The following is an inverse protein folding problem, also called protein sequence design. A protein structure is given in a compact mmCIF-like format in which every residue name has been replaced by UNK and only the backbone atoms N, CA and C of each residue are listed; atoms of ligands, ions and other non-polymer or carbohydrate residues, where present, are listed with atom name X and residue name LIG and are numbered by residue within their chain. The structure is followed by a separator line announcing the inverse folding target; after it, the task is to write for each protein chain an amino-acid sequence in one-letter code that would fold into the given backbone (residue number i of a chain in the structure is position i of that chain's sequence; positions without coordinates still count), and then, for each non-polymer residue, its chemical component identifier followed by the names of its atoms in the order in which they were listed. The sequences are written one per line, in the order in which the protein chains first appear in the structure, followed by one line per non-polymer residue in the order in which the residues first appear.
data_IF_754953605807
#
_entry.id   IF_754953605807
#
_cell.length_a   1.000
_cell.length_b   1.000
_cell.length_c   1.000
_cell.angle_alpha   90.00
_cell.angle_beta   90.00
_cell.angle_gamma   90.00
#
_symmetry.space_group_name_H-M   'P 1'
#
loop_
_entity.id
_entity.type
_entity.pdbx_description
1 polymer ?
#
# COMPACT_ATOMS: atom_id res chain seq x y z
N UNK A 1 -14.49 7.81 -21.37
CA UNK A 1 -14.37 6.36 -21.39
C UNK A 1 -13.95 6.29 -20.29
N UNK A 2 -13.70 4.96 -19.68
CA UNK A 2 -13.75 4.45 -18.03
C UNK A 2 -11.91 4.24 -18.28
N UNK A 3 -11.27 4.64 -17.90
CA UNK A 3 -9.30 4.64 -17.64
C UNK A 3 -8.80 3.60 -17.75
N UNK A 4 -8.47 3.14 -18.47
CA UNK A 4 -8.00 1.63 -18.86
C UNK A 4 -6.21 1.57 -18.05
N UNK A 5 -6.03 2.50 -16.80
CA UNK A 5 -5.14 2.40 -16.47
C UNK A 5 -4.66 2.37 -14.92
N UNK A 6 -5.96 1.74 -14.76
CA UNK A 6 -6.34 0.91 -13.01
C UNK A 6 -7.47 0.64 -13.07
N UNK A 7 -7.31 -0.68 -11.74
CA UNK A 7 -8.49 -1.06 -11.48
C UNK A 7 -8.95 -1.04 -10.24
N UNK A 8 -9.72 -1.49 -9.33
CA UNK A 8 -9.98 -1.83 -7.74
C UNK A 8 -9.84 -3.17 -7.88
N UNK A 9 -8.88 -3.68 -6.57
CA UNK A 9 -8.59 -4.98 -6.69
C UNK A 9 -9.02 -5.46 -5.33
N UNK A 10 -9.10 -4.69 -4.33
CA UNK A 10 -9.88 -4.80 -2.79
C UNK A 10 -10.58 -3.86 -2.65
N UNK A 11 -12.12 -3.71 -2.14
CA UNK A 11 -12.66 -2.67 -1.29
C UNK A 11 -13.51 -3.72 -0.04
N UNK A 12 -13.52 -3.29 1.26
CA UNK A 12 -13.56 -3.82 2.60
C UNK A 12 -12.51 -3.36 3.30
N UNK A 13 -13.10 -4.02 4.77
CA UNK A 13 -12.68 -3.58 6.18
C UNK A 13 -10.78 -3.56 6.10
N UNK A 14 -10.53 -2.57 6.67
CA UNK A 14 -9.04 -3.04 7.08
C UNK A 14 -8.47 -4.09 7.76
N UNK A 15 -7.78 -4.87 7.77
CA UNK A 15 -7.24 -5.73 8.43
C UNK A 15 -6.47 -5.05 10.04
N UNK A 16 -6.06 -3.92 10.07
CA UNK A 16 -5.73 -3.67 11.31
C UNK A 16 -6.37 -3.36 12.23
N UNK A 17 -7.66 -2.60 11.87
CA UNK A 17 -8.63 -1.92 13.06
C UNK A 17 -10.18 -3.10 12.71
N UNK A 18 -10.25 -4.06 11.72
CA UNK A 18 -11.61 -4.95 11.24
C UNK A 18 -12.90 -3.89 10.64
N UNK A 19 -12.61 -2.70 10.95
CA UNK A 19 -13.78 -2.25 10.74
C UNK A 19 -14.00 -0.86 9.55
N UNK A 20 -12.77 -0.09 9.15
CA UNK A 20 -12.63 0.83 8.52
C UNK A 20 -12.66 0.37 6.80
N UNK A 21 -13.26 0.93 5.93
CA UNK A 21 -13.53 0.82 4.85
C UNK A 21 -12.33 0.90 4.13
N UNK A 22 -11.38 0.15 3.39
CA UNK A 22 -10.33 0.55 2.42
C UNK A 22 -10.50 -0.16 1.05
N UNK A 23 -9.99 0.72 0.36
CA UNK A 23 -9.52 0.36 -1.23
C UNK A 23 -7.94 -0.13 -1.83
N UNK A 24 -8.30 -1.13 -2.70
CA UNK A 24 -6.87 -1.65 -3.01
C UNK A 24 -6.97 -0.90 -4.64
N UNK A 25 -6.43 0.18 -5.08
CA UNK A 25 -6.58 0.49 -6.51
C UNK A 25 -5.02 0.11 -7.22
N UNK A 26 -5.25 -0.65 -8.21
CA UNK A 26 -3.62 -1.26 -9.10
C UNK A 26 -3.77 -0.26 -10.52
N UNK A 27 -2.56 0.36 -10.42
CA UNK A 27 -2.59 1.34 -11.95
C UNK A 27 -1.31 1.15 -12.50
N UNK A 28 -0.94 1.72 -13.51
CA UNK A 28 0.13 1.43 -14.93
C UNK A 28 0.13 -0.02 -15.17
N UNK A 29 -0.85 -0.23 -15.57
CA UNK A 29 -1.42 -0.96 -16.89
C UNK A 29 -1.50 -1.18 -17.74
N UNK A 30 -1.44 0.00 -18.51
CA UNK A 30 -1.18 0.33 -20.09
C UNK A 30 -0.01 1.48 -19.87
N UNK A 31 -0.70 2.73 -19.15
CA UNK A 31 0.16 3.84 -19.72
C UNK A 31 1.56 3.55 -18.73
N UNK A 32 2.80 3.71 -18.81
CA UNK A 32 4.09 3.82 -17.86
C UNK A 32 4.40 4.11 -17.02
N UNK A 33 4.49 4.68 -15.65
CA UNK A 33 4.68 5.60 -15.05
C UNK A 33 5.65 6.57 -15.70
N UNK A 34 5.66 8.09 -15.89
CA UNK A 34 6.76 8.94 -16.53
C UNK A 34 7.79 9.17 -14.88
N UNK A 35 7.62 8.42 -13.99
CA UNK A 35 8.72 8.40 -12.89
C UNK A 35 9.60 7.17 -12.98
N UNK A 36 11.11 7.88 -13.63
CA UNK A 36 11.80 7.26 -13.44
C UNK A 36 12.34 6.51 -12.13
N UNK A 37 11.95 6.79 -11.34
CA UNK A 37 12.66 6.50 -9.88
C UNK A 37 11.86 4.71 -9.68
N UNK A 38 10.69 4.59 -10.00
CA UNK A 38 9.75 3.77 -10.05
C UNK A 38 10.11 2.06 -10.85
N UNK A 39 10.81 2.84 -11.67
CA UNK A 39 10.60 1.98 -13.25
C UNK A 39 9.32 1.62 -13.53
N UNK A 40 8.78 0.92 -15.05
CA UNK A 40 7.80 0.41 -15.60
C UNK A 40 7.21 -0.59 -14.66
N UNK A 41 6.43 -0.26 -13.34
CA UNK A 41 6.33 -1.51 -12.04
C UNK A 41 4.83 -0.76 -11.79
N UNK A 42 3.74 -1.85 -11.87
CA UNK A 42 2.49 -1.71 -11.49
C UNK A 42 2.40 -0.78 -10.27
N UNK A 43 1.68 -0.15 -9.69
CA UNK A 43 1.64 0.45 -8.31
C UNK A 43 0.34 0.04 -7.60
N UNK A 44 0.37 -0.14 -6.07
CA UNK A 44 -0.72 -0.79 -5.88
C UNK A 44 -1.22 0.28 -4.54
N UNK A 45 -2.10 0.97 -4.65
CA UNK A 45 -2.79 2.03 -3.23
C UNK A 45 -3.52 1.33 -2.52
N UNK A 46 -3.47 1.41 -1.14
CA UNK A 46 -4.55 1.29 -0.21
C UNK A 46 -4.41 2.38 0.43
N UNK A 47 -5.92 2.79 0.15
CA UNK A 47 -6.39 4.19 0.44
C UNK A 47 -7.80 4.01 1.19
N UNK A 48 -7.94 4.94 2.54
CA UNK A 48 -9.43 4.85 3.10
C UNK A 48 -10.35 5.24 1.81
N UNK A 49 -11.70 4.36 2.01
CA UNK A 49 -12.73 4.74 0.86
C UNK A 49 -13.43 6.04 0.98
N UNK A 50 -13.28 6.50 2.05
CA UNK A 50 -14.58 7.46 2.39
C UNK A 50 -13.36 9.01 2.57
N UNK A 51 -12.13 8.98 3.24
CA UNK A 51 -11.68 9.78 3.44
C UNK A 51 -10.38 10.45 2.58
N UNK A 52 -10.32 11.29 1.77
CA UNK A 52 -8.92 11.55 0.65
C UNK A 52 -7.96 11.63 1.55
N UNK A 53 -6.53 11.05 0.99
CA UNK A 53 -5.32 11.03 1.75
C UNK A 53 -4.93 12.45 2.82
N UNK A 54 -5.05 13.48 2.18
CA UNK A 54 -4.24 14.47 2.49
C UNK A 54 -5.10 15.00 4.06
N UNK A 55 -6.41 14.68 3.90
CA UNK A 55 -7.35 14.81 4.74
C UNK A 55 -7.00 13.80 6.18
N UNK A 56 -6.87 12.47 5.73
CA UNK A 56 -7.27 11.12 6.44
C UNK A 56 -5.44 11.39 7.76
N UNK A 57 -4.08 12.00 6.91
CA UNK A 57 -3.14 12.31 7.70
C UNK A 57 -3.49 13.27 8.85
N UNK A 58 -4.06 14.43 8.29
CA UNK A 58 -4.41 15.13 9.58
C UNK A 58 -5.60 14.63 10.53
N UNK A 59 -5.77 13.81 10.26
CA UNK A 59 -7.23 13.42 10.85
C UNK A 59 -6.80 12.34 11.93
N UNK A 60 -6.13 11.70 11.59
CA UNK A 60 -5.06 10.40 12.06
C UNK A 60 -6.10 9.04 11.52
N UNK A 61 -6.95 9.07 10.76
CA UNK A 61 -7.72 8.06 10.60
C UNK A 61 -6.93 7.31 9.18
N UNK A 62 -5.74 7.90 9.01
CA UNK A 62 -4.80 6.86 8.03
C UNK A 62 -4.14 5.92 9.14
N UNK A 63 -4.28 5.33 9.97
CA UNK A 63 -4.47 4.48 11.06
C UNK A 63 -4.89 3.33 10.58
N UNK A 64 -6.23 3.49 9.96
CA UNK A 64 -6.82 1.94 9.46
C UNK A 64 -6.01 1.48 8.20
N UNK A 65 -4.99 2.34 7.53
CA UNK A 65 -4.26 1.82 6.18
C UNK A 65 -2.67 2.17 6.38
N UNK A 66 -2.61 2.43 8.02
CA UNK A 66 -0.71 2.10 8.46
C UNK A 66 -0.43 2.14 9.39
N UNK A 67 -1.36 1.67 10.38
CA UNK A 67 -1.23 1.13 11.60
C UNK A 67 -0.81 2.07 12.75
N UNK A 68 0.43 1.88 13.43
CA UNK A 68 1.17 2.12 14.05
C UNK A 68 2.45 2.97 13.85
N UNK A 69 2.12 2.90 12.54
CA UNK A 69 3.54 3.03 11.12
C UNK A 69 4.42 4.72 11.99
N UNK A 70 5.28 4.33 12.63
CA UNK A 70 5.75 5.89 13.21
C UNK A 70 6.17 7.13 12.44
N UNK A 71 6.40 7.05 11.05
CA UNK A 71 5.80 7.77 10.12
C UNK A 71 4.68 8.81 9.71
N UNK A 72 3.81 8.25 10.00
CA UNK A 72 2.54 9.18 10.21
C UNK A 72 2.42 10.44 10.18
N UNK A 73 3.16 10.66 11.04
CA UNK A 73 3.26 12.22 12.38
C UNK A 73 2.06 12.06 12.80
N UNK A 74 2.07 13.08 14.07
CA UNK A 74 0.17 13.57 14.38
C UNK A 74 0.41 15.34 14.22
N UNK A 75 -0.63 15.15 13.41
CA UNK A 75 -1.03 16.56 13.37
C UNK A 75 -2.10 16.98 14.56
N UNK A 76 -2.05 18.50 14.91
CA UNK A 76 -2.57 19.18 15.57
C UNK A 76 -4.23 20.02 14.80
N UNK A 77 -5.33 19.16 15.01
CA UNK A 77 -6.07 20.13 14.08
C UNK A 77 -6.54 21.52 14.99
N UNK A 78 -6.02 21.90 16.48
CA UNK A 78 -6.63 22.91 16.92
C UNK A 78 -5.62 23.62 16.54
N UNK A 79 -4.57 23.77 16.59
CA UNK A 79 -3.53 24.62 16.49
C UNK A 79 -2.72 25.00 14.77
N UNK A 80 -2.84 24.29 14.36
CA UNK A 80 -3.06 23.93 12.84
C UNK A 80 -1.40 23.14 12.58
N UNK A 81 -0.48 22.50 13.73
CA UNK A 81 0.49 22.91 13.56
C UNK A 81 1.05 20.55 13.71
N UNK A 82 1.88 20.16 13.33
CA UNK A 82 2.25 18.91 13.59
C UNK A 82 3.19 18.49 14.83
N UNK A 83 2.26 18.34 15.99
CA UNK A 83 2.86 17.86 17.58
C UNK A 83 4.01 16.57 16.90
N UNK A 84 4.15 15.97 15.96
CA UNK A 84 4.90 15.08 15.35
C UNK A 84 5.19 15.44 14.06
N UNK A 85 6.16 15.24 13.16
CA UNK A 85 6.40 15.68 11.64
C UNK A 85 6.04 14.05 11.48
N UNK A 86 5.85 14.39 10.11
CA UNK A 86 5.55 13.08 9.07
C UNK A 86 6.46 12.82 8.20
N UNK A 87 7.87 11.64 8.82
CA UNK A 87 9.06 12.11 7.47
C UNK A 87 8.83 10.92 6.75
N UNK A 88 7.14 10.16 6.50
CA UNK A 88 7.01 9.55 5.68
C UNK A 88 7.30 10.14 3.79
N UNK A 89 7.85 9.67 3.35
CA UNK A 89 8.70 9.74 2.21
C UNK A 89 7.36 10.03 1.15
N UNK A 90 6.10 9.20 1.29
CA UNK A 90 4.88 9.46 0.40
C UNK A 90 4.27 10.30 0.74
N UNK A 91 4.53 11.68 -0.85
CA UNK A 91 4.05 12.83 -0.69
C UNK A 91 2.35 12.84 -1.46
N UNK A 92 1.51 12.63 -0.07
CA UNK A 92 -0.11 11.95 -0.13
C UNK A 92 -1.05 12.98 -0.90
N UNK A 93 -0.27 14.04 -1.65
CA UNK A 93 -1.04 15.12 -2.33
C UNK A 93 -0.90 15.22 -3.71
N UNK A 94 -0.18 13.93 -4.13
CA UNK A 94 0.21 13.60 -5.71
C UNK A 94 -0.21 12.26 -5.64
N UNK A 95 0.33 11.53 -6.40
CA UNK A 95 -0.20 9.94 -6.91
C UNK A 95 -1.40 10.09 -5.80
N UNK A 96 -1.16 9.48 -4.66
CA UNK A 96 -2.44 9.09 -3.72
C UNK A 96 -3.78 9.92 -4.03
N UNK A 97 -3.63 11.21 -3.59
CA UNK A 97 -4.62 12.02 -4.29
C UNK A 97 -5.02 11.83 -5.91
N UNK A 98 -4.03 11.70 -6.95
CA UNK A 98 -4.98 11.18 -7.46
C UNK A 98 -5.73 10.18 -8.23
N UNK A 99 -5.06 8.90 -7.37
CA UNK A 99 -6.07 7.77 -7.48
C UNK A 99 -7.20 7.88 -6.57
N UNK A 100 -7.22 8.48 -5.46
CA UNK A 100 -8.32 8.49 -4.99
C UNK A 100 -9.66 8.99 -5.48
N UNK A 101 -8.93 10.57 -6.31
CA UNK A 101 -10.00 10.95 -6.73
C UNK A 101 -11.06 10.44 -8.22
N UNK A 102 -9.58 9.77 -8.47
CA UNK A 102 -10.36 8.71 -9.64
C UNK A 102 -11.22 7.84 -9.39
N UNK A 103 -10.74 7.26 -8.32
CA UNK A 103 -11.57 6.01 -7.61
C UNK A 103 -13.23 6.69 -7.84
N UNK A 104 -13.16 7.75 -6.83
CA UNK A 104 -14.99 8.46 -6.77
C UNK A 104 -14.95 9.13 -8.16
N UNK A 105 -14.46 9.59 -9.14
CA UNK A 105 -15.39 9.37 -10.28
C UNK A 105 -15.66 8.32 -11.00
N UNK A 106 -15.88 6.94 -9.98
CA UNK A 106 -16.54 5.88 -11.27
C UNK A 106 -14.94 5.60 -12.21
N UNK A 107 -13.53 6.01 -12.41
CA UNK A 107 -12.86 5.41 -13.29
C UNK A 107 -12.42 4.37 -13.08
N UNK A 108 -12.06 3.74 -12.18
CA UNK A 108 -11.49 2.16 -11.87
C UNK A 108 -12.96 0.91 -11.65
N UNK A 109 -13.12 0.14 -13.19
CA UNK A 109 -13.69 -0.93 -12.88
C UNK A 109 -13.01 -1.89 -11.52
N UNK A 110 -14.17 -2.49 -10.86
CA UNK A 110 -13.70 -3.64 -10.47
C UNK A 110 -13.31 -4.81 -11.10
N UNK A 111 -12.09 -5.61 -10.41
CA UNK A 111 -12.02 -6.87 -11.22
C UNK A 111 -12.20 -8.34 -10.29
N UNK A 112 -12.52 -9.05 -10.81
CA UNK A 112 -12.00 -10.59 -10.33
C UNK A 112 -10.76 -11.08 -10.06
N UNK A 113 -10.20 -11.50 -9.17
CA UNK A 113 -9.08 -12.04 -9.13
C UNK A 113 -8.62 -13.23 -10.16
N UNK A 114 -9.46 -13.73 -11.19
CA UNK A 114 -8.98 -14.26 -12.58
C UNK A 114 -8.79 -13.16 -13.44
N UNK A 115 -9.18 -12.03 -13.60
CA UNK A 115 -9.13 -10.96 -13.71
C UNK A 115 -7.29 -9.82 -13.90
N UNK A 116 -7.42 -10.10 -12.76
CA UNK A 116 -6.66 -9.67 -11.60
C UNK A 116 -4.89 -10.22 -12.32
N UNK A 117 -5.38 -11.52 -12.26
CA UNK A 117 -4.19 -12.52 -12.78
C UNK A 117 -3.69 -12.57 -14.23
N UNK A 118 -4.87 -12.40 -14.86
CA UNK A 118 -4.57 -11.96 -16.41
C UNK A 118 -3.29 -10.95 -16.60
N UNK A 119 -4.11 -9.63 -16.02
CA UNK A 119 -3.58 -8.62 -16.08
C UNK A 119 -2.18 -7.93 -15.61
N UNK A 120 -1.97 -9.03 -15.07
CA UNK A 120 -0.26 -8.82 -14.46
C UNK A 120 0.39 -9.83 -15.16
N UNK A 121 0.01 -10.98 -16.02
CA UNK A 121 0.18 -11.61 -16.86
C UNK A 121 0.67 -10.99 -18.20
N UNK A 122 -0.09 -9.90 -18.71
CA UNK A 122 0.02 -9.54 -19.34
C UNK A 122 0.95 -7.86 -19.96
N UNK A 123 1.40 -7.75 -18.24
CA UNK A 123 1.87 -6.63 -18.40
C UNK A 123 3.43 -6.70 -18.28
N UNK A 124 3.83 -5.51 -19.21
CA UNK A 124 5.21 -5.56 -20.07
C UNK A 124 5.96 -5.98 -19.31
N UNK A 125 6.48 -5.64 -18.05
CA UNK A 125 7.53 -6.29 -16.80
C UNK A 125 7.10 -7.68 -16.07
N UNK A 126 5.90 -7.36 -16.01
CA UNK A 126 5.18 -7.95 -14.84
C UNK A 126 5.46 -7.97 -13.02
N UNK A 127 6.03 -6.21 -13.39
CA UNK A 127 6.95 -6.19 -11.68
C UNK A 127 5.72 -5.44 -10.87
N UNK A 128 5.66 -6.31 -9.84
CA UNK A 128 4.51 -5.39 -8.96
C UNK A 128 4.68 -4.53 -7.38
N UNK A 129 4.77 -2.93 -7.32
CA UNK A 129 5.04 -2.60 -6.12
C UNK A 129 3.64 -2.55 -4.77
N UNK A 130 4.06 -3.57 -3.78
CA UNK A 130 2.74 -4.01 -3.13
C UNK A 130 2.85 -2.65 -2.07
N UNK A 131 2.06 -1.86 -1.79
CA UNK A 131 1.81 -0.77 -1.06
C UNK A 131 2.45 0.56 -1.23
N UNK A 132 2.41 1.07 -2.43
CA UNK A 132 3.22 2.42 -2.67
C UNK A 132 2.21 3.11 -2.20
N UNK A 133 1.15 3.36 -1.66
CA UNK A 133 1.05 4.20 -0.22
C UNK A 133 0.09 3.34 0.64
N UNK A 134 0.46 3.21 2.04
CA UNK A 134 -0.70 2.45 3.17
C UNK A 134 0.47 1.42 2.73
N UNK A 135 0.50 0.37 4.35
CA UNK A 135 0.78 -0.76 4.55
C UNK A 135 0.14 -1.88 4.25
N UNK A 136 0.58 -2.89 3.34
CA UNK A 136 0.09 -4.05 2.98
C UNK A 136 -0.79 -4.60 3.83
N UNK A 137 -0.22 -4.85 5.15
CA UNK A 137 -1.18 -5.64 6.19
C UNK A 137 -2.26 -5.71 6.13
N UNK A 138 -2.48 -3.86 5.78
CA UNK A 138 -4.23 -3.48 6.05
C UNK A 138 -5.16 -4.42 5.05
N UNK A 139 -4.57 -5.29 4.42
CA UNK A 139 -5.76 -5.61 3.35
C UNK A 139 -4.65 -7.18 3.70
N UNK A 140 -6.49 -8.33 3.33
CA UNK A 140 -6.28 -9.07 3.89
C UNK A 140 -5.16 -10.29 2.90
N UNK A 141 -4.03 -10.61 2.93
CA UNK A 141 -3.19 -11.41 2.68
C UNK A 141 -3.51 -12.32 1.23
N UNK A 142 -4.68 -12.85 1.58
CA UNK A 142 -5.25 -13.77 0.02
C UNK A 142 -5.30 -12.85 -1.11
N UNK A 143 -5.36 -11.10 -1.13
CA UNK A 143 -5.42 -10.15 -2.38
C UNK A 143 -3.93 -10.42 -2.61
N UNK A 144 -3.02 -9.87 -2.00
CA UNK A 144 -1.95 -10.08 -2.66
C UNK A 144 -0.88 -11.48 -3.43
N UNK A 145 -1.53 -12.33 -2.76
CA UNK A 145 -1.08 -13.75 -3.03
C UNK A 145 -1.87 -13.96 -4.25
N UNK A 146 -3.08 -13.63 -4.83
CA UNK A 146 -3.75 -13.83 -6.19
C UNK A 146 -3.40 -12.60 -6.98
N UNK A 147 -2.97 -11.59 -6.73
CA UNK A 147 -2.04 -10.41 -7.30
C UNK A 147 -0.76 -10.80 -7.83
N UNK A 148 0.29 -11.44 -7.12
CA UNK A 148 1.67 -11.79 -6.91
C UNK A 148 2.10 -13.17 -7.87
N UNK A 149 0.77 -14.20 -7.55
CA UNK A 149 1.31 -15.31 -8.07
C UNK A 149 1.59 -15.50 -9.80
N UNK A 150 1.22 -14.52 -10.54
CA UNK A 150 2.11 -14.41 -11.91
C UNK A 150 3.05 -13.18 -12.22
N UNK A 151 3.43 -12.50 -11.14
CA UNK A 151 4.53 -11.45 -10.86
C UNK A 151 5.80 -12.11 -10.90
N UNK A 152 6.07 -11.20 -11.67
CA UNK A 152 7.70 -11.66 -12.30
C UNK A 152 8.91 -11.17 -11.04
N UNK A 153 8.48 -10.37 -10.71
CA UNK A 153 9.13 -9.47 -9.50
C UNK A 153 8.56 -8.72 -8.59
N UNK A 154 8.66 -8.71 -7.14
CA UNK A 154 7.80 -7.39 -6.33
C UNK A 154 8.62 -6.89 -5.19
N UNK A 155 8.20 -5.68 -5.11
CA UNK A 155 9.09 -4.91 -3.91
C UNK A 155 7.62 -4.60 -2.72
N UNK A 156 7.97 -4.90 -1.81
CA UNK A 156 6.53 -4.62 -0.94
C UNK A 156 7.30 -3.90 0.89
N UNK A 157 7.01 -3.47 1.33
CA UNK A 157 7.60 -2.70 3.25
C UNK A 157 6.32 -2.85 3.61
N UNK A 158 6.49 -3.77 5.30
CA UNK A 158 5.53 -3.39 6.03
C UNK A 158 6.27 -2.59 7.48
N UNK A 159 5.47 -1.77 7.88
CA UNK A 159 6.10 -2.08 9.55
C UNK A 159 5.10 -2.66 10.40
N UNK A 160 4.01 -3.11 10.28
CA UNK A 160 3.09 -3.48 10.79
C UNK A 160 3.73 -5.81 10.91
N UNK A 161 4.60 -5.87 10.45
CA UNK A 161 5.48 -7.06 10.64
C UNK A 161 5.26 -7.66 11.89
N UNK A 162 5.86 -6.72 12.80
CA UNK A 162 5.36 -7.29 14.31
C UNK A 162 4.33 -7.59 15.18
N UNK A 163 3.20 -6.98 14.58
CA UNK A 163 2.35 -7.43 15.03
C UNK A 163 1.08 -8.32 14.43
N UNK A 164 1.61 -9.40 13.07
CA UNK A 164 0.67 -10.03 12.52
C UNK A 164 1.05 -11.59 13.15
N UNK A 165 -0.04 -12.50 12.78
CA UNK A 165 -0.24 -13.82 13.62
C UNK A 165 0.80 -14.73 12.59
N UNK A 166 0.29 -14.50 11.42
CA UNK A 166 1.03 -15.73 10.30
C UNK A 166 2.10 -14.89 9.55
N UNK A 167 3.10 -14.87 10.27
CA UNK A 167 4.73 -14.49 9.59
C UNK A 167 5.04 -15.23 8.32
N UNK A 168 4.74 -16.50 8.48
CA UNK A 168 4.78 -17.08 6.98
C UNK A 168 4.33 -16.96 5.71
N UNK A 169 2.94 -16.47 6.06
CA UNK A 169 1.92 -15.74 4.97
C UNK A 169 2.82 -14.70 4.01
N UNK A 170 3.05 -14.05 4.81
CA UNK A 170 3.36 -12.43 4.95
C UNK A 170 5.13 -12.73 3.95
N UNK A 171 6.10 -13.31 4.56
CA UNK A 171 7.33 -13.18 4.40
C UNK A 171 7.60 -13.10 3.17
N UNK A 172 6.93 -14.19 1.82
CA UNK A 172 7.22 -14.13 0.51
C UNK A 172 7.31 -12.33 -0.25
N UNK A 173 6.03 -11.80 0.55
CA UNK A 173 4.97 -10.74 0.03
C UNK A 173 5.74 -9.21 0.58
N UNK A 174 6.50 -9.28 1.72
CA UNK A 174 7.02 -8.26 2.18
C UNK A 174 7.78 -8.22 2.50
N UNK A 175 8.68 -7.30 3.01
CA UNK A 175 9.53 -7.51 3.96
C UNK A 175 9.71 -5.86 4.92
N UNK A 176 10.50 -6.65 6.14
CA UNK A 176 10.11 -5.76 7.43
C UNK A 176 11.05 -4.43 6.89
N UNK A 177 10.01 -3.65 7.33
CA UNK A 177 10.43 -2.01 7.74
C UNK A 177 11.35 -1.95 8.86
N UNK A 178 12.51 -2.32 9.06
CA UNK A 178 13.13 -2.02 10.15
C UNK A 178 13.85 -1.37 10.64
N UNK A 179 13.48 -0.26 11.94
CA UNK A 179 14.36 1.20 12.26
C UNK A 179 15.28 0.96 13.13
N UNK A 180 15.75 -0.36 13.62
CA UNK A 180 16.27 -0.35 14.33
C UNK A 180 17.17 -1.46 14.23
N UNK A 181 18.45 -1.64 14.71
CA UNK A 181 19.07 -3.28 14.70
C UNK A 181 18.98 -4.06 15.34
N UNK A 182 17.75 -3.93 16.36
CA UNK A 182 17.14 -4.78 17.41
C UNK A 182 15.74 -5.37 16.29
N UNK A 183 15.05 -4.46 15.70
CA UNK A 183 14.24 -5.19 14.71
C UNK A 183 14.52 -5.79 13.70
N UNK A 184 15.81 -5.16 13.24
CA UNK A 184 16.10 -6.11 12.12
C UNK A 184 16.53 -7.33 12.38
N UNK A 185 16.85 -7.57 13.57
CA UNK A 185 17.30 -9.00 14.27
C UNK A 185 16.29 -9.54 14.36
N UNK A 186 15.48 -9.36 14.68
CA UNK A 186 13.81 -9.61 15.39
C UNK A 186 13.30 -10.49 13.51
N UNK A 187 13.19 -9.40 12.95
CA UNK A 187 12.59 -9.59 11.79
C UNK A 187 13.66 -11.04 10.92
N UNK A 188 14.63 -11.03 10.98
CA UNK A 188 15.90 -12.21 10.39
C UNK A 188 15.15 -13.55 11.55
N UNK A 189 15.18 -13.09 12.66
CA UNK A 189 15.03 -14.47 13.37
C UNK A 189 13.48 -15.01 13.19
N UNK A 190 12.70 -13.63 12.36
CA UNK A 190 11.35 -14.25 11.99
C UNK A 190 11.22 -14.86 10.52
N UNK A 191 12.20 -14.89 10.08
CA UNK A 191 12.60 -15.22 8.64
C UNK A 191 11.99 -14.17 7.46
N UNK A 192 11.84 -13.11 8.16
CA UNK A 192 11.67 -11.82 6.96
C UNK A 192 13.08 -11.34 6.45
N UNK A 193 12.53 -10.99 5.15
CA UNK A 193 13.91 -10.70 4.79
C UNK A 193 13.35 -8.66 5.19
N UNK A 194 14.50 -7.98 5.15
CA UNK A 194 14.29 -6.69 6.23
C UNK A 194 14.94 -5.15 5.34
N UNK A 195 14.53 -4.11 5.74
CA UNK A 195 15.30 -2.94 5.08
C UNK A 195 15.26 -2.39 5.84
N UNK A 196 16.88 -1.59 6.62
CA UNK A 196 16.82 -1.36 8.05
C UNK A 196 17.93 -0.01 6.83
N UNK A 197 16.35 1.45 7.88
CA UNK A 197 17.41 2.62 7.27
C UNK A 197 18.32 2.82 8.62
N UNK A 198 19.53 3.46 7.88
CA UNK A 198 20.49 3.98 9.07
C UNK A 198 20.53 5.14 9.06
#
# INVERSE_FOLDING_TARGET
MKNPNGVVIYEGPSQLDNKTPIIVVMTGLEIATSNDKTGDMIQTWVLLRDTPPHVAIKTGEDAAICGDCKYRGVYNMATGVWDKERPCYVTVHQAPLAVYRAYHRGNYPTVTSKQVRHLIKEHRTGAVRVGSYGDPMAVPVGIWENLLVNSKRHTGYSHQWEIQRDAKAWQPIVMASADTELEAELAAKLGYRYFRVM
#
